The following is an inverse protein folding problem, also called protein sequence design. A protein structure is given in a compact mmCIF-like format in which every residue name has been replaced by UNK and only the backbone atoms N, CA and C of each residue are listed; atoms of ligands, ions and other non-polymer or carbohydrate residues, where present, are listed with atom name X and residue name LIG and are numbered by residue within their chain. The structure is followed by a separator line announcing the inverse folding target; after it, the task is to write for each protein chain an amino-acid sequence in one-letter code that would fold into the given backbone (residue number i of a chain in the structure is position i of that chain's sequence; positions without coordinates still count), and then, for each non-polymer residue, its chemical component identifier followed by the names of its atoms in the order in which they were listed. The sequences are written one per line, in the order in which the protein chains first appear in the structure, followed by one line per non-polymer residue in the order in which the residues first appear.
data_IF_876524169762
#
_entry.id   IF_876524169762
#
_cell.length_a   1.000
_cell.length_b   1.000
_cell.length_c   1.000
_cell.angle_alpha   90.00
_cell.angle_beta   90.00
_cell.angle_gamma   90.00
#
_symmetry.space_group_name_H-M   'P 1'
#
loop_
_entity.id
_entity.type
_entity.pdbx_description
1 polymer ?
#
# COMPACT_ATOMS: atom_id res chain seq x y z
N UNK A 1 -5.80 8.01 -9.16
CA UNK A 1 -4.21 7.99 -8.77
C UNK A 1 -4.00 6.63 -10.04
N UNK A 2 -2.97 6.43 -10.95
CA UNK A 2 -2.34 5.83 -11.79
C UNK A 2 -1.05 4.77 -10.99
N UNK A 3 -0.99 3.50 -11.54
CA UNK A 3 0.75 3.51 -11.13
C UNK A 3 1.31 4.03 -11.81
N UNK A 4 1.47 4.72 -12.99
CA UNK A 4 2.15 5.93 -13.47
C UNK A 4 2.58 7.12 -12.84
N UNK A 5 1.54 7.67 -11.81
CA UNK A 5 1.50 8.81 -11.12
C UNK A 5 2.17 7.95 -9.75
N UNK A 6 2.24 6.88 -9.40
CA UNK A 6 2.82 6.31 -7.91
C UNK A 6 4.89 6.36 -8.39
N UNK A 7 4.62 5.60 -9.85
CA UNK A 7 6.39 5.19 -10.30
C UNK A 7 6.80 6.75 -10.08
N UNK A 8 6.03 7.69 -11.08
CA UNK A 8 6.42 9.09 -11.01
C UNK A 8 7.23 9.41 -9.57
N UNK A 9 6.49 9.35 -8.73
CA UNK A 9 6.80 9.57 -7.27
C UNK A 9 8.19 8.67 -6.58
N UNK A 10 8.13 7.76 -6.85
CA UNK A 10 8.82 6.62 -6.63
C UNK A 10 10.12 6.89 -7.13
N UNK A 11 10.40 7.12 -7.96
CA UNK A 11 11.28 7.87 -9.41
C UNK A 11 12.33 8.86 -8.51
N UNK A 12 11.22 9.89 -8.00
CA UNK A 12 11.80 11.05 -7.43
C UNK A 12 12.50 11.14 -6.10
N UNK A 13 11.75 9.70 -5.26
CA UNK A 13 12.59 9.21 -4.03
C UNK A 13 13.35 8.92 -4.46
N UNK A 14 13.72 8.03 -5.17
CA UNK A 14 14.82 7.58 -5.75
C UNK A 14 16.21 8.22 -6.09
N UNK A 15 15.66 9.45 -6.59
CA UNK A 15 16.55 11.01 -7.10
C UNK A 15 17.03 10.27 -8.61
N UNK A 16 16.17 9.87 -9.35
CA UNK A 16 16.04 8.76 -11.19
C UNK A 16 15.16 9.55 -11.52
N UNK A 17 15.42 9.70 -12.78
CA UNK A 17 14.46 10.33 -14.35
C UNK A 17 14.17 8.93 -14.84
N UNK A 18 12.89 8.80 -15.14
CA UNK A 18 12.29 8.31 -16.15
C UNK A 18 13.26 7.86 -17.08
N UNK A 19 14.15 8.80 -18.28
CA UNK A 19 15.34 8.59 -19.02
C UNK A 19 15.83 7.64 -18.56
N UNK A 20 16.66 7.58 -16.90
CA UNK A 20 17.71 6.85 -16.37
C UNK A 20 17.45 5.73 -15.96
N UNK A 21 15.99 5.62 -15.35
CA UNK A 21 15.65 4.40 -15.03
C UNK A 21 15.75 2.97 -15.47
N UNK A 22 16.55 2.70 -14.57
CA UNK A 22 16.93 1.16 -15.20
C UNK A 22 15.67 -0.01 -15.58
N UNK A 23 15.03 0.01 -16.83
CA UNK A 23 13.88 -0.72 -16.75
C UNK A 23 13.63 -1.07 -15.54
N UNK A 24 12.82 -0.54 -15.07
CA UNK A 24 11.96 -0.26 -13.94
C UNK A 24 10.44 -0.14 -14.60
N UNK A 25 10.06 0.15 -16.02
CA UNK A 25 8.77 0.68 -16.40
C UNK A 25 8.02 -0.94 -16.21
N UNK A 26 8.92 -2.02 -16.88
CA UNK A 26 7.87 -3.46 -16.96
C UNK A 26 8.09 -3.58 -15.80
N UNK A 27 8.36 -3.57 -14.73
CA UNK A 27 7.55 -4.21 -13.43
C UNK A 27 6.95 -3.12 -12.55
N UNK A 28 6.43 -2.31 -12.94
CA UNK A 28 5.67 -1.25 -12.30
C UNK A 28 4.30 -2.05 -12.02
N UNK A 29 3.68 -2.58 -13.02
CA UNK A 29 1.84 -3.36 -12.77
C UNK A 29 2.21 -4.74 -11.86
N UNK A 30 3.05 -5.41 -11.88
CA UNK A 30 2.97 -6.32 -11.07
C UNK A 30 3.08 -6.00 -9.48
N UNK A 31 4.42 -4.99 -9.65
CA UNK A 31 4.95 -4.57 -8.35
C UNK A 31 3.68 -3.64 -7.26
N UNK A 32 3.31 -2.50 -8.12
CA UNK A 32 1.69 -2.23 -7.61
C UNK A 32 0.63 -3.47 -7.45
N UNK A 33 0.47 -4.62 -8.10
CA UNK A 33 -0.62 -5.24 -7.96
C UNK A 33 -0.15 -5.72 -6.51
N UNK A 34 0.90 -6.02 -6.09
CA UNK A 34 1.89 -6.70 -4.77
C UNK A 34 1.43 -5.47 -3.48
N UNK A 35 1.43 -4.32 -3.97
CA UNK A 35 1.22 -3.26 -2.79
C UNK A 35 -0.35 -3.18 -2.53
N UNK A 36 -0.83 -3.58 -3.28
CA UNK A 36 -2.58 -3.02 -3.60
C UNK A 36 -2.97 -4.48 -2.36
N UNK A 37 -2.12 -5.70 -2.88
CA UNK A 37 -2.88 -6.90 -1.90
C UNK A 37 -2.33 -6.20 -0.37
N UNK A 38 -1.32 -5.74 -0.55
CA UNK A 38 -0.47 -5.58 1.38
C UNK A 38 -1.24 -4.53 1.80
N UNK A 39 -1.51 -3.36 1.28
CA UNK A 39 -2.60 -2.42 1.65
C UNK A 39 -3.71 -2.33 1.92
N UNK A 40 -4.63 -3.90 1.55
CA UNK A 40 -6.01 -3.95 1.55
C UNK A 40 -6.29 -3.96 3.13
N UNK A 41 -5.75 -4.12 3.96
CA UNK A 41 -6.51 -4.04 5.60
C UNK A 41 -6.64 -2.92 5.81
N UNK A 42 -5.65 -1.69 5.49
CA UNK A 42 -5.79 -0.85 5.75
C UNK A 42 -6.55 0.36 5.05
N UNK A 43 -7.11 -0.50 3.70
CA UNK A 43 -8.31 0.56 2.68
C UNK A 43 -9.31 -0.08 3.32
N UNK A 44 -9.73 -1.34 3.67
CA UNK A 44 -11.02 -1.88 4.13
C UNK A 44 -11.04 -0.95 5.59
N UNK A 45 -9.95 -0.59 6.52
CA UNK A 45 -10.24 0.53 7.83
C UNK A 45 -10.65 1.61 7.22
N UNK A 46 -9.96 2.05 6.29
CA UNK A 46 -10.23 3.55 6.04
C UNK A 46 -11.78 3.68 5.35
N UNK A 47 -12.61 2.89 4.79
CA UNK A 47 -13.43 2.60 3.73
C UNK A 47 -14.39 2.72 4.98
N UNK A 48 -14.28 2.05 6.37
CA UNK A 48 -15.12 1.82 6.91
C UNK A 48 -14.83 2.92 8.30
N UNK A 49 -14.18 3.26 8.28
CA UNK A 49 -14.17 5.09 8.82
C UNK A 49 -14.38 6.27 8.39
N UNK A 50 -14.68 5.87 6.77
CA UNK A 50 -15.39 6.81 6.41
C UNK A 50 -17.04 7.02 5.62
N UNK A 51 -17.52 5.84 6.05
CA UNK A 51 -18.62 5.25 5.56
C UNK A 51 -18.84 5.03 4.18
N UNK A 52 -17.69 4.22 3.53
CA UNK A 52 -17.90 4.03 2.33
C UNK A 52 -18.22 2.63 2.63
N UNK A 53 -18.72 1.80 0.98
CA UNK A 53 -18.94 0.07 0.93
C UNK A 53 -17.76 -0.05 1.31
N UNK A 54 -17.68 -1.37 1.62
CA UNK A 54 -16.70 -2.17 2.20
C UNK A 54 -16.46 -2.94 0.25
N UNK A 55 -14.64 -3.10 -0.27
CA UNK A 55 -14.48 -3.70 -1.15
C UNK A 55 -15.04 -5.16 -0.84
N UNK A 56 -15.14 -5.99 -2.41
CA UNK A 56 -15.51 -7.20 -2.24
C UNK A 56 -14.15 -8.53 -2.36
N UNK A 57 -12.99 -7.56 -2.56
CA UNK A 57 -11.60 -7.45 -2.66
C UNK A 57 -10.41 -6.68 -2.81
N UNK A 58 -9.03 -7.22 -2.95
CA UNK A 58 -8.36 -6.45 -3.73
C UNK A 58 -8.10 -6.11 -4.46
N UNK A 59 -8.00 -4.69 -4.79
CA UNK A 59 -8.19 -3.74 -6.16
C UNK A 59 -6.73 -4.70 -7.42
N UNK A 60 -6.98 -4.91 -8.85
CA UNK A 60 -5.87 -5.31 -9.61
C UNK A 60 -5.91 -3.92 -10.77
N UNK A 61 -4.50 -3.94 -10.98
CA UNK A 61 -4.85 -3.45 -12.34
C UNK A 61 -3.86 -3.77 -13.45
N UNK A 62 -4.60 -3.84 -15.06
CA UNK A 62 -3.43 -4.51 -15.90
C UNK A 62 -2.99 -3.53 -16.75
N UNK A 63 -2.92 -1.78 -16.93
CA UNK A 63 -2.11 -1.26 -17.54
C UNK A 63 -1.74 0.08 -16.21
N UNK A 64 -0.64 0.72 -16.66
CA UNK A 64 -0.44 1.51 -15.41
C UNK A 64 -0.78 3.12 -15.52
N UNK A 65 -1.51 2.99 -16.67
CA UNK A 65 -2.30 3.96 -17.03
C UNK A 65 -3.80 3.83 -16.34
N UNK A 66 -4.40 2.95 -15.75
CA UNK A 66 -5.13 2.28 -14.77
C UNK A 66 -5.77 3.62 -13.72
N UNK A 67 -6.64 3.74 -13.29
CA UNK A 67 -7.27 4.63 -12.20
C UNK A 67 -7.23 3.88 -11.17
N UNK A 68 -6.67 3.43 -10.33
CA UNK A 68 -6.37 2.38 -9.03
C UNK A 68 -7.60 2.83 -8.19
N UNK A 69 -8.66 1.79 -7.43
CA UNK A 69 -9.91 1.86 -6.92
C UNK A 69 -9.90 2.42 -5.42
N UNK A 70 -8.14 2.31 -4.86
CA UNK A 70 -8.45 2.56 -3.63
C UNK A 70 -8.51 4.22 -3.54
N UNK A 71 -7.88 4.69 -1.62
CA UNK A 71 -8.36 5.63 -1.45
C UNK A 71 -6.98 6.53 -1.35
N UNK A 72 -7.07 7.69 -2.18
CA UNK A 72 -6.12 8.49 -2.90
C UNK A 72 -4.96 8.82 -1.84
N UNK A 73 -5.57 9.22 -1.07
CA UNK A 73 -4.70 9.58 0.40
C UNK A 73 -3.53 8.41 0.93
N UNK A 74 -4.43 6.99 0.69
CA UNK A 74 -3.31 5.90 1.02
C UNK A 74 -2.43 5.71 -0.11
N UNK A 75 -3.22 6.02 -1.20
CA UNK A 75 -2.32 6.02 -2.47
C UNK A 75 -0.85 6.85 -2.16
N UNK A 76 -1.58 7.89 -2.35
CA UNK A 76 -0.50 8.97 -2.36
C UNK A 76 0.74 8.99 -1.33
N UNK A 77 0.66 8.22 -0.03
CA UNK A 77 1.12 8.64 1.08
C UNK A 77 2.00 7.13 1.55
N UNK A 78 1.50 6.48 0.84
CA UNK A 78 2.56 4.77 1.14
C UNK A 78 2.82 4.50 -0.17
N UNK A 79 2.54 4.51 -1.12
CA UNK A 79 3.34 3.47 -2.31
C UNK A 79 3.85 3.98 -3.50
N UNK A 80 4.35 5.47 -3.29
CA UNK A 80 5.75 5.66 -3.61
C UNK A 80 6.63 5.20 -3.09
N UNK A 81 6.69 4.80 -1.62
CA UNK A 81 7.68 4.41 -0.82
C UNK A 81 7.75 2.81 -0.57
N UNK A 82 6.98 2.16 -1.02
CA UNK A 82 6.65 0.51 -1.43
C UNK A 82 7.40 0.37 -2.87
N UNK A 83 7.24 1.14 -3.73
CA UNK A 83 7.11 0.94 -5.07
C UNK A 83 9.02 0.90 -5.06
N UNK A 84 9.39 2.23 -4.34
CA UNK A 84 10.38 2.98 -4.32
C UNK A 84 11.42 1.51 -3.85
N UNK A 85 11.08 1.04 -2.62
CA UNK A 85 11.75 0.22 -1.91
C UNK A 85 11.96 -1.32 -2.82
N UNK A 86 10.65 -2.14 -3.24
CA UNK A 86 10.58 -3.01 -4.14
C UNK A 86 11.92 -2.90 -5.19
N UNK A 87 11.58 -1.42 -6.51
CA UNK A 87 12.62 -1.28 -7.31
C UNK A 87 14.32 -0.88 -7.22
N UNK A 88 14.52 -0.40 -6.20
CA UNK A 88 16.08 -0.50 -5.94
C UNK A 88 16.70 -1.46 -4.79
N UNK A 89 15.92 -2.59 -4.46
CA UNK A 89 16.38 -3.54 -3.27
C UNK A 89 17.57 -4.18 -3.77
N UNK A 90 18.00 -4.52 -4.94
CA UNK A 90 18.70 -5.02 -6.08
C UNK A 90 19.68 -4.42 -5.98
N UNK A 91 20.07 -3.38 -6.06
CA UNK A 91 21.00 -1.94 -6.17
C UNK A 91 21.42 -1.17 -5.02
N UNK A 92 20.69 -1.25 -3.97
CA UNK A 92 21.02 -0.02 -3.20
C UNK A 92 19.88 -1.04 -1.52
N UNK A 93 20.39 -1.84 -0.89
CA UNK A 93 19.63 -2.61 -0.11
C UNK A 93 19.32 -1.95 0.88
N UNK A 94 20.06 -0.65 1.17
CA UNK A 94 20.06 0.05 2.38
C UNK A 94 18.67 0.99 2.22
N UNK A 95 18.90 1.49 0.73
CA UNK A 95 17.78 2.41 0.58
C UNK A 95 16.21 1.75 0.19
N UNK A 96 16.51 0.57 -0.03
CA UNK A 96 15.16 0.00 0.02
C UNK A 96 14.75 -0.19 1.42
N UNK A 97 15.65 -0.77 2.21
CA UNK A 97 15.32 -0.73 4.20
C UNK A 97 14.39 0.51 4.35
N UNK A 98 15.09 1.82 4.38
CA UNK A 98 14.69 2.98 4.56
C UNK A 98 13.30 2.92 4.03
N UNK A 99 13.08 3.26 2.57
CA UNK A 99 11.97 2.66 1.70
C UNK A 99 10.42 1.90 2.48
N UNK A 100 11.17 0.90 2.56
CA UNK A 100 10.13 -0.19 3.37
C UNK A 100 9.79 0.02 4.52
N UNK A 101 10.91 1.08 4.93
CA UNK A 101 10.01 1.14 6.60
C UNK A 101 9.34 2.32 6.43
N UNK A 102 9.22 3.64 6.04
CA UNK A 102 8.71 4.34 5.28
C UNK A 102 7.11 4.21 5.03
N UNK A 103 7.12 2.87 3.92
CA UNK A 103 5.78 2.04 3.94
C UNK A 103 4.69 1.86 4.76
N UNK A 104 5.93 0.76 5.67
CA UNK A 104 5.42 0.56 7.18
C UNK A 104 4.76 1.40 8.18
N UNK A 105 5.70 2.07 8.13
CA UNK A 105 5.30 3.69 9.28
C UNK A 105 4.17 4.60 8.14
N UNK A 106 3.81 4.40 7.40
CA UNK A 106 2.88 5.26 6.47
C UNK A 106 1.50 4.63 6.81
N UNK A 107 1.31 2.87 6.22
CA UNK A 107 -0.08 2.12 6.55
C UNK A 107 -0.31 1.81 7.93
N UNK A 108 0.73 2.08 8.70
CA UNK A 108 0.48 1.95 10.26
C UNK A 108 -0.54 3.43 10.79
N UNK A 109 -0.17 4.50 9.59
CA UNK A 109 -1.30 5.43 10.05
C UNK A 109 -3.07 4.98 9.79
N UNK A 110 -3.19 4.33 8.86
CA UNK A 110 -4.60 3.83 7.94
C UNK A 110 -5.00 2.52 8.66
N UNK A 111 -4.05 1.59 9.50
CA UNK A 111 -4.64 0.76 9.93
C UNK A 111 -4.54 0.96 11.82
N UNK A 112 -6.20 0.94 12.07
CA UNK A 112 -6.17 1.20 13.16
C UNK A 112 -6.34 0.21 13.97
N UNK A 113 -5.72 0.26 15.46
CA UNK A 113 -5.50 -0.94 16.30
C UNK A 113 -7.25 -0.91 16.92
N UNK A 114 -7.40 -2.40 15.73
CA UNK A 114 -9.47 -2.73 16.58
C UNK A 114 -8.72 -3.16 18.11
N UNK A 115 -8.76 -2.49 19.23
CA UNK A 115 -9.22 -3.41 20.45
C UNK A 115 -10.70 -3.65 20.04
N UNK A 116 -10.70 -5.25 20.01
CA UNK A 116 -11.55 -5.70 20.55
C UNK A 116 -12.05 -5.91 22.13
N UNK A 117 -12.79 -5.59 22.57
CA UNK A 117 -13.40 -5.54 23.75
C UNK A 117 -13.78 -7.51 23.93
N UNK A 118 -13.07 -7.72 25.32
CA UNK A 118 -13.18 -9.12 25.68
C UNK A 118 -14.51 -9.22 25.97
N UNK A 119 -15.62 -10.26 24.94
CA UNK A 119 -17.02 -10.69 26.03
C UNK A 119 -16.40 -11.73 26.88
N UNK A 120 -16.42 -11.59 28.38
CA UNK A 120 -16.69 -12.06 29.45
C UNK A 120 -17.88 -12.89 29.12
N UNK A 121 -17.33 -14.47 28.71
CA UNK A 121 -18.55 -15.75 28.70
C UNK A 121 -18.58 -16.17 29.83
N UNK A 122 -19.58 -15.87 30.62
CA UNK A 122 -19.88 -16.22 32.02
C UNK A 122 -20.74 -17.44 31.66
N UNK A 123 -20.57 -18.70 31.49
CA UNK A 123 -21.12 -19.85 31.23
C UNK A 123 -21.88 -19.97 32.91
N UNK A 124 -23.29 -19.58 32.96
CA UNK A 124 -24.16 -19.84 33.52
C UNK A 124 -24.40 -21.30 33.85
N UNK A 125 -23.98 -21.82 34.98
CA UNK A 125 -24.13 -23.14 35.40
C UNK A 125 -25.08 -23.22 36.12
N UNK A 126 -26.40 -23.57 35.34
CA UNK A 126 -27.32 -23.70 35.57
C UNK A 126 -27.53 -25.26 36.17
N UNK A 127 -27.46 -25.53 37.60
CA UNK A 127 -28.37 -26.22 38.14
C UNK A 127 -28.33 -27.72 38.49
#
# INVERSE_FOLDING_TARGET
MTADDIYGAALALMAESREKAKGYADKVVPLVNLLLVTAYPAEQALRRARGHPALSGFAQIETEGEEIGYQSDLLAECFPYGLAGMLILDDDTGKANYFNSMFDAALQKYSPTDFEPIADVTEVLDG
#
